data_IF_734455204601
#
_entry.id   IF_734455204601
#
_cell.length_a   1.000
_cell.length_b   1.000
_cell.length_c   1.000
_cell.angle_alpha   90.00
_cell.angle_beta   90.00
_cell.angle_gamma   90.00
#
_symmetry.space_group_name_H-M   'P 1'
#
loop_
_entity.id
_entity.type
_entity.pdbx_description
1 polymer ?
#
# COMPACT_ATOMS: atom_id res chain seq x y z
N UNK A 1 9.75 -8.67 -10.46
CA UNK A 1 10.38 -7.78 -11.50
C UNK A 1 9.07 -7.42 -12.72
N UNK A 2 8.76 -6.37 -12.70
CA UNK A 2 7.76 -5.78 -13.94
C UNK A 2 8.05 -6.16 -15.17
N UNK A 3 7.27 -6.07 -15.92
CA UNK A 3 7.37 -6.54 -17.47
C UNK A 3 7.85 -5.29 -18.24
N UNK A 4 7.72 -4.00 -17.63
CA UNK A 4 7.80 -3.06 -18.41
C UNK A 4 9.27 -2.62 -18.53
N UNK A 5 10.02 -3.10 -17.01
CA UNK A 5 11.35 -2.98 -17.10
C UNK A 5 12.16 -4.14 -17.52
N UNK A 6 11.65 -5.02 -17.40
CA UNK A 6 12.11 -5.97 -18.40
C UNK A 6 12.04 -5.79 -20.12
N UNK A 7 11.22 -5.18 -20.06
CA UNK A 7 10.82 -4.67 -21.60
C UNK A 7 12.07 -3.92 -21.65
N UNK A 8 12.71 -3.15 -20.97
CA UNK A 8 13.71 -1.85 -21.05
C UNK A 8 14.92 -2.54 -21.28
N UNK A 9 15.58 -3.87 -20.70
CA UNK A 9 16.37 -4.47 -21.07
C UNK A 9 17.12 -4.93 -22.29
N UNK A 10 17.88 -4.20 -22.64
CA UNK A 10 17.75 -4.76 -23.91
C UNK A 10 19.00 -6.29 -24.52
N UNK A 11 19.56 -6.41 -23.40
CA UNK A 11 20.83 -7.53 -23.01
C UNK A 11 19.66 -8.44 -23.27
N UNK A 12 18.32 -9.10 -22.94
CA UNK A 12 17.31 -9.79 -22.94
C UNK A 12 16.88 -10.42 -24.15
N UNK A 13 16.93 -10.02 -25.35
CA UNK A 13 16.55 -10.18 -26.76
C UNK A 13 17.34 -10.29 -27.90
N UNK A 14 16.54 -10.81 -28.60
CA UNK A 14 17.34 -11.09 -29.74
C UNK A 14 16.83 -10.15 -31.08
N UNK A 15 17.43 -10.21 -31.75
CA UNK A 15 17.53 -8.98 -33.04
C UNK A 15 16.08 -8.74 -33.37
N UNK A 16 15.66 -10.29 -33.93
CA UNK A 16 14.01 -10.19 -33.91
C UNK A 16 12.99 -10.03 -32.98
N UNK A 17 13.57 -10.19 -32.08
CA UNK A 17 12.24 -9.86 -30.89
C UNK A 17 12.56 -8.29 -30.43
N UNK A 18 14.00 -7.40 -30.39
CA UNK A 18 14.29 -6.51 -30.16
C UNK A 18 13.14 -5.37 -30.95
N UNK A 19 13.03 -5.60 -32.06
CA UNK A 19 11.59 -4.93 -33.36
C UNK A 19 10.24 -5.29 -32.41
N UNK A 20 10.18 -5.73 -31.79
CA UNK A 20 8.83 -6.37 -31.43
C UNK A 20 8.60 -5.40 -29.93
N UNK A 21 9.82 -5.51 -29.11
CA UNK A 21 10.02 -4.82 -27.93
C UNK A 21 10.00 -3.51 -28.30
N UNK A 22 10.35 -2.91 -29.07
CA UNK A 22 10.70 -1.38 -29.55
C UNK A 22 9.11 -0.89 -29.68
N UNK A 23 8.66 -1.86 -30.82
CA UNK A 23 7.03 -1.27 -31.06
C UNK A 23 6.31 -1.24 -29.74
N UNK A 24 6.50 -2.30 -29.09
CA UNK A 24 5.52 -2.26 -27.52
C UNK A 24 5.98 -1.25 -26.96
N UNK A 25 7.41 -0.66 -26.61
CA UNK A 25 7.59 0.16 -25.82
C UNK A 25 7.23 1.64 -26.82
N UNK A 26 7.43 1.83 -27.63
CA UNK A 26 6.99 3.31 -28.25
C UNK A 26 5.33 2.82 -28.26
N UNK A 27 4.54 1.91 -28.73
CA UNK A 27 3.23 2.49 -28.71
C UNK A 27 1.98 1.52 -27.28
N UNK A 28 2.38 1.11 -26.30
CA UNK A 28 1.95 0.16 -25.65
C UNK A 28 0.63 0.45 -25.33
N UNK A 29 -0.02 1.50 -25.72
CA UNK A 29 -1.39 1.24 -25.58
C UNK A 29 -2.28 0.60 -26.97
N UNK A 30 -1.59 1.22 -28.24
CA UNK A 30 -2.03 0.00 -29.36
C UNK A 30 -1.39 -1.68 -29.04
N UNK A 31 -0.41 -1.90 -28.50
CA UNK A 31 -0.06 -2.81 -28.43
C UNK A 31 -0.99 -4.02 -27.45
N UNK A 32 -1.33 -3.86 -26.79
CA UNK A 32 -2.56 -4.28 -25.82
C UNK A 32 -3.92 -4.25 -26.63
N UNK A 33 -4.38 -3.73 -27.58
CA UNK A 33 -5.50 -3.99 -28.64
C UNK A 33 -5.25 -4.64 -29.35
N UNK A 34 -3.76 -5.26 -30.08
CA UNK A 34 -3.87 -5.54 -30.96
C UNK A 34 -4.12 -7.43 -30.54
N UNK A 35 -4.14 -8.41 -32.10
CA UNK A 35 -4.31 -9.77 -31.73
C UNK A 35 -2.60 -10.08 -32.06
N UNK A 36 -2.01 -11.29 -31.46
CA UNK A 36 -0.68 -11.86 -32.12
C UNK A 36 -0.58 -11.53 -33.27
N UNK A 37 -1.38 -11.91 -34.18
CA UNK A 37 -1.13 -11.68 -36.19
C UNK A 37 -0.63 -9.92 -36.70
N UNK A 38 -1.52 -8.88 -35.62
CA UNK A 38 -1.82 -8.06 -36.01
C UNK A 38 -0.04 -7.09 -34.71
N UNK A 39 -0.01 -7.35 -34.09
CA UNK A 39 1.28 -6.90 -33.02
C UNK A 39 2.39 -7.80 -34.15
N UNK A 40 2.45 -8.86 -34.49
CA UNK A 40 3.66 -9.39 -35.78
C UNK A 40 3.42 -8.57 -36.53
N UNK A 41 2.78 -8.09 -37.29
CA UNK A 41 2.67 -6.99 -38.66
C UNK A 41 3.30 -6.01 -38.73
N UNK A 42 3.15 -5.57 -37.11
CA UNK A 42 2.92 -3.70 -36.61
C UNK A 42 4.71 -3.89 -36.41
N UNK A 43 5.15 -4.83 -36.33
CA UNK A 43 6.60 -5.27 -35.42
C UNK A 43 7.58 -5.59 -36.52
N UNK A 44 7.12 -5.57 -37.29
CA UNK A 44 7.57 -6.81 -39.07
C UNK A 44 8.54 -7.71 -38.43
N UNK A 45 7.69 -8.61 -37.81
CA UNK A 45 7.92 -9.82 -37.12
C UNK A 45 7.37 -11.14 -37.52
N UNK A 46 7.12 -12.42 -36.89
CA UNK A 46 6.17 -13.37 -36.67
C UNK A 46 5.25 -13.93 -35.80
N UNK A 47 4.42 -14.36 -35.83
CA UNK A 47 3.61 -14.95 -34.47
C UNK A 47 4.42 -15.60 -33.16
N UNK A 48 5.22 -16.54 -34.11
CA UNK A 48 6.03 -17.29 -33.19
C UNK A 48 7.33 -16.74 -32.66
N UNK A 49 8.20 -16.02 -33.22
CA UNK A 49 8.82 -14.87 -32.50
C UNK A 49 8.09 -14.39 -31.24
N UNK A 50 6.75 -13.63 -31.53
CA UNK A 50 6.25 -13.18 -29.95
C UNK A 50 6.20 -14.21 -29.42
N UNK A 51 5.53 -15.53 -28.95
CA UNK A 51 5.20 -16.50 -28.64
C UNK A 51 6.94 -16.83 -27.70
N UNK A 52 7.69 -17.11 -28.22
CA UNK A 52 8.94 -17.65 -28.00
C UNK A 52 9.27 -16.56 -26.55
N UNK A 53 9.46 -15.02 -26.99
CA UNK A 53 9.52 -13.75 -26.24
C UNK A 53 8.94 -14.03 -25.26
N UNK A 54 7.48 -14.42 -25.20
CA UNK A 54 6.60 -14.28 -24.18
C UNK A 54 7.06 -15.72 -23.03
N UNK A 55 7.60 -16.79 -23.71
CA UNK A 55 8.17 -17.79 -23.18
C UNK A 55 9.31 -17.45 -21.94
N UNK A 56 10.22 -16.56 -23.02
CA UNK A 56 11.72 -16.45 -22.35
C UNK A 56 11.47 -15.37 -21.00
N UNK A 57 10.19 -14.36 -20.87
CA UNK A 57 10.09 -13.54 -20.19
C UNK A 57 8.68 -14.24 -19.29
N UNK A 58 9.23 -15.90 -18.85
CA UNK A 58 8.56 -16.44 -17.95
C UNK A 58 6.92 -16.60 -18.06
N UNK A 59 6.22 -16.51 -19.63
CA UNK A 59 5.11 -16.40 -19.26
C UNK A 59 4.49 -17.54 -20.26
N UNK A 60 3.46 -18.24 -20.45
CA UNK A 60 2.97 -19.06 -21.03
C UNK A 60 2.69 -18.96 -22.52
N UNK A 61 2.25 -18.06 -22.64
CA UNK A 61 2.10 -17.24 -23.77
C UNK A 61 1.51 -15.99 -24.54
N UNK A 62 1.37 -15.59 -25.55
CA UNK A 62 0.81 -14.02 -25.68
C UNK A 62 -0.29 -13.58 -24.86
N UNK A 63 -1.50 -14.01 -24.67
CA UNK A 63 -2.35 -14.02 -23.67
C UNK A 63 -2.39 -13.37 -22.04
N UNK A 64 -1.29 -14.32 -21.60
CA UNK A 64 -0.88 -13.98 -20.44
C UNK A 64 -0.15 -12.74 -20.65
N UNK A 65 1.35 -12.68 -21.42
CA UNK A 65 1.79 -11.48 -21.82
C UNK A 65 1.24 -10.18 -22.03
N UNK A 66 -0.23 -10.11 -22.50
CA UNK A 66 -0.78 -9.02 -22.95
C UNK A 66 -1.84 -8.74 -21.76
N UNK A 67 -2.62 -9.57 -20.87
CA UNK A 67 -3.28 -9.60 -19.83
C UNK A 67 -1.84 -8.79 -18.50
N UNK A 68 -0.75 -8.92 -18.53
CA UNK A 68 -0.04 -8.88 -17.68
C UNK A 68 0.72 -7.65 -17.93
N UNK A 69 0.73 -7.35 -19.51
CA UNK A 69 1.07 -5.94 -20.13
C UNK A 69 0.00 -5.01 -20.34
N UNK A 70 -1.25 -4.93 -19.88
CA UNK A 70 -2.50 -4.48 -20.05
C UNK A 70 -2.33 -3.98 -18.81
N UNK A 71 -1.98 -4.77 -17.50
CA UNK A 71 -2.09 -4.42 -16.17
C UNK A 71 -1.35 -3.57 -15.70
N UNK A 72 -0.40 -3.66 -15.93
CA UNK A 72 1.21 -3.00 -15.76
C UNK A 72 0.93 -1.42 -16.40
N UNK A 73 0.63 -1.55 -18.11
CA UNK A 73 0.25 0.17 -18.99
C UNK A 73 -1.06 0.90 -18.41
N UNK A 74 -2.07 0.09 -17.58
CA UNK A 74 -3.26 0.99 -17.08
C UNK A 74 -2.80 1.25 -15.54
N UNK A 75 -1.55 1.03 -15.00
CA UNK A 75 -0.82 1.25 -13.88
C UNK A 75 -0.18 2.33 -14.13
N UNK A 76 0.62 2.13 -15.70
CA UNK A 76 1.34 3.65 -15.71
C UNK A 76 0.41 4.25 -16.46
N UNK A 77 -0.51 4.61 -16.91
CA UNK A 77 -1.00 4.96 -17.44
C UNK A 77 -1.88 6.05 -16.46
N UNK A 78 -2.38 5.04 -15.00
CA UNK A 78 -2.79 6.21 -13.93
C UNK A 78 -1.39 6.76 -13.50
N UNK A 79 0.12 6.80 -13.92
CA UNK A 79 0.97 6.88 -13.54
C UNK A 79 1.89 8.08 -14.19
N UNK A 80 1.44 8.41 -15.05
CA UNK A 80 2.21 8.96 -15.98
C UNK A 80 2.52 10.49 -15.90
N UNK A 81 1.40 10.92 -14.78
CA UNK A 81 2.12 12.08 -13.83
C UNK A 81 2.17 11.74 -12.69
N UNK A 82 2.77 11.29 -11.65
CA UNK A 82 3.19 11.20 -10.27
C UNK A 82 2.03 13.07 -9.76
N UNK A 83 0.66 12.56 -9.25
CA UNK A 83 0.22 13.59 -8.60
C UNK A 83 0.76 14.05 -7.52
N UNK A 84 0.50 15.16 -7.31
CA UNK A 84 0.99 16.12 -6.02
C UNK A 84 -0.14 15.67 -4.61
N UNK A 85 0.60 14.87 -3.83
CA UNK A 85 -0.26 14.36 -3.07
C UNK A 85 -1.01 15.55 -1.90
N UNK A 86 -0.43 16.52 -1.79
CA UNK A 86 -1.16 17.65 -0.71
C UNK A 86 -2.47 18.54 -1.62
N UNK A 87 -2.02 18.71 -2.83
CA UNK A 87 -3.10 19.65 -4.01
C UNK A 87 -3.56 18.77 -5.34
N UNK A 88 -4.35 17.66 -5.04
CA UNK A 88 -3.85 16.99 -6.31
C UNK A 88 -5.03 17.70 -7.65
N UNK A 89 -5.95 18.91 -6.99
CA UNK A 89 -6.81 19.63 -7.95
C UNK A 89 -6.14 20.82 -8.16
N UNK A 90 -6.33 21.29 -10.13
CA UNK A 90 -6.01 21.87 -10.57
C UNK A 90 -7.55 23.30 -10.61
N UNK A 91 -7.06 24.53 -11.21
CA UNK A 91 -8.05 25.14 -11.18
C UNK A 91 -8.60 25.32 -12.18
N UNK A 92 -10.38 25.18 -12.49
CA UNK A 92 -11.05 24.55 -13.83
C UNK A 92 -11.19 23.27 -14.17
N UNK A 93 -10.82 22.57 -13.60
CA UNK A 93 -11.22 21.02 -13.81
C UNK A 93 -12.85 20.83 -13.86
N UNK A 94 -13.35 20.32 -14.46
CA UNK A 94 -14.42 19.89 -14.75
C UNK A 94 -14.48 18.23 -13.90
N UNK A 95 -15.55 18.06 -13.57
CA UNK A 95 -16.00 16.95 -12.36
C UNK A 95 -15.53 15.60 -13.03
N UNK A 96 -15.23 15.45 -14.22
CA UNK A 96 -14.84 14.15 -14.80
C UNK A 96 -13.03 14.28 -14.36
N UNK A 97 -12.91 15.60 -14.56
CA UNK A 97 -11.42 15.56 -14.38
C UNK A 97 -10.85 15.61 -13.02
N UNK A 98 -11.85 15.97 -11.95
CA UNK A 98 -11.72 15.93 -10.56
C UNK A 98 -11.68 14.22 -10.25
N UNK A 99 -12.42 13.66 -10.30
CA UNK A 99 -13.13 12.06 -10.07
C UNK A 99 -11.77 11.34 -10.81
N UNK A 100 -11.05 11.76 -11.52
CA UNK A 100 -10.26 11.09 -12.18
C UNK A 100 -8.33 11.41 -11.16
N UNK A 101 -8.52 12.39 -10.90
CA UNK A 101 -7.25 12.97 -10.33
C UNK A 101 -7.82 12.09 -8.99
N UNK A 102 -8.79 11.99 -7.98
CA UNK A 102 -8.46 11.23 -6.82
C UNK A 102 -8.66 9.91 -7.16
N UNK A 103 -9.38 9.21 -8.23
CA UNK A 103 -8.39 7.62 -8.79
C UNK A 103 -7.30 7.63 -9.03
N UNK A 104 -6.93 8.54 -9.60
CA UNK A 104 -5.12 8.31 -9.43
C UNK A 104 -4.50 8.59 -8.39
N UNK A 105 -4.95 9.55 -7.35
CA UNK A 105 -3.93 9.82 -6.33
C UNK A 105 -4.28 8.15 -5.06
N UNK A 106 -5.38 8.08 -5.50
CA UNK A 106 -5.82 6.32 -4.77
C UNK A 106 -5.00 5.48 -5.32
N UNK A 107 -4.40 4.89 -6.35
CA UNK A 107 -4.00 4.45 -6.75
C UNK A 107 -2.79 4.56 -6.55
N UNK A 108 -1.86 5.87 -7.21
CA UNK A 108 -0.76 5.51 -6.43
C UNK A 108 -0.51 5.57 -5.39
N UNK A 109 -1.30 5.77 -3.96
CA UNK A 109 -1.03 6.04 -2.81
C UNK A 109 -0.98 4.09 -2.11
N UNK A 110 -2.02 3.28 -2.79
CA UNK A 110 -2.03 2.16 -2.74
C UNK A 110 -0.78 1.05 -3.68
N UNK A 111 -0.32 1.89 -4.53
CA UNK A 111 1.06 0.94 -5.61
C UNK A 111 1.89 0.91 -4.41
N UNK A 112 2.59 2.93 -4.39
CA UNK A 112 3.23 3.20 -3.30
C UNK A 112 3.50 2.29 -1.95
N UNK A 113 2.63 2.15 -1.41
CA UNK A 113 2.58 1.40 0.12
C UNK A 113 3.09 0.40 -0.24
N UNK A 114 2.09 -0.39 -1.18
CA UNK A 114 2.28 -2.18 -1.37
C UNK A 114 3.66 -2.32 -1.86
N UNK A 115 4.27 -1.45 -2.33
CA UNK A 115 5.90 -1.35 -3.41
C UNK A 115 6.90 -1.26 -1.54
N UNK A 116 6.58 -0.60 -0.81
CA UNK A 116 7.24 -0.14 0.47
C UNK A 116 6.87 -1.56 1.49
N UNK A 117 5.74 -2.01 1.38
CA UNK A 117 5.44 -3.24 2.42
C UNK A 117 6.23 -4.05 2.62
N UNK A 118 6.66 -4.26 4.09
CA UNK A 118 7.70 -5.15 4.74
C UNK A 118 6.51 -6.33 4.91
N UNK A 119 6.49 -7.02 4.60
CA UNK A 119 4.96 -8.47 4.49
C UNK A 119 5.85 -9.26 5.88
N UNK A 120 7.60 -9.21 6.22
CA UNK A 120 7.79 -10.12 7.64
C UNK A 120 7.22 -9.29 8.83
N UNK A 121 7.11 -8.44 8.41
CA UNK A 121 6.23 -7.15 9.75
C UNK A 121 5.19 -7.17 9.81
N UNK A 122 4.04 -7.08 8.62
CA UNK A 122 3.08 -7.07 8.55
C UNK A 122 2.79 -8.76 9.19
N UNK A 123 3.22 -9.77 8.96
CA UNK A 123 3.36 -11.31 9.46
C UNK A 123 2.97 -11.24 10.79
N UNK A 124 4.46 -10.33 11.70
CA UNK A 124 4.68 -10.68 12.91
C UNK A 124 4.08 -9.46 13.95
N UNK A 125 3.30 -8.44 12.98
CA UNK A 125 2.08 -7.82 13.79
C UNK A 125 0.75 -8.21 14.23
N UNK A 126 0.63 -8.95 12.90
CA UNK A 126 -0.49 -9.90 12.88
C UNK A 126 -0.75 -10.76 14.32
N UNK A 127 0.29 -11.81 14.52
CA UNK A 127 1.00 -12.28 15.49
C UNK A 127 0.70 -12.08 16.31
N UNK A 128 1.16 -10.86 17.06
CA UNK A 128 1.35 -9.74 18.18
C UNK A 128 0.06 -9.68 18.60
N UNK A 129 -0.81 -9.34 17.32
CA UNK A 129 -2.24 -8.67 18.12
C UNK A 129 -2.91 -10.30 18.32
N UNK A 130 -3.09 -10.91 17.51
CA UNK A 130 -3.16 -12.38 17.88
C UNK A 130 -3.10 -12.93 19.22
N UNK A 131 -2.01 -12.99 19.79
CA UNK A 131 -1.41 -13.25 21.33
C UNK A 131 -1.56 -12.74 22.09
N UNK A 132 -2.36 -11.59 21.62
CA UNK A 132 -2.71 -10.71 22.96
C UNK A 132 -4.17 -10.69 23.35
N UNK A 133 -4.30 -10.41 25.00
CA UNK A 133 -6.06 -10.70 25.64
C UNK A 133 -6.56 -9.62 24.85
N UNK A 134 -6.04 -8.53 24.67
CA UNK A 134 -6.56 -7.42 24.49
C UNK A 134 -5.54 -6.61 23.39
N UNK A 135 -6.34 -5.60 22.31
CA UNK A 135 -5.59 -4.71 21.16
C UNK A 135 -5.85 -3.39 21.50
N UNK A 136 -4.94 -2.14 21.89
CA UNK A 136 -5.15 -1.16 22.16
C UNK A 136 -4.94 -0.28 21.16
N UNK A 137 -6.17 0.66 20.48
CA UNK A 137 -5.73 1.49 19.38
C UNK A 137 -5.30 2.90 19.98
N UNK A 138 -4.34 3.26 18.61
CA UNK A 138 -4.28 5.24 19.23
C UNK A 138 -4.46 5.64 17.87
N UNK A 139 -4.89 6.69 17.34
CA UNK A 139 -4.98 7.57 16.62
C UNK A 139 -5.34 8.69 17.13
N UNK A 140 -5.19 9.94 16.04
CA UNK A 140 -5.85 11.13 15.93
C UNK A 140 -6.31 12.03 14.93
N UNK A 141 -7.25 12.73 14.93
CA UNK A 141 -8.05 13.07 13.45
C UNK A 141 -8.09 12.33 12.62
N UNK A 142 -8.44 12.17 11.32
CA UNK A 142 -8.19 11.50 10.46
C UNK A 142 -7.39 9.50 10.98
N UNK A 143 -6.57 9.67 11.31
CA UNK A 143 -6.29 8.52 11.86
C UNK A 143 -6.85 7.60 12.89
N UNK A 144 -7.55 8.64 13.75
CA UNK A 144 -8.34 7.74 14.34
C UNK A 144 -9.90 7.22 13.89
N UNK A 145 -10.17 7.32 12.70
CA UNK A 145 -10.98 7.12 12.19
C UNK A 145 -10.38 5.53 11.36
N UNK A 146 -9.74 5.90 11.05
CA UNK A 146 -9.14 4.36 10.85
C UNK A 146 -8.64 3.20 12.23
N UNK A 147 -8.64 3.43 13.20
CA UNK A 147 -8.22 3.32 14.38
C UNK A 147 -9.51 2.37 14.89
N UNK A 148 -10.63 3.05 14.92
CA UNK A 148 -12.21 2.90 14.83
C UNK A 148 -12.19 1.64 13.92
N UNK A 149 -12.29 1.92 12.56
CA UNK A 149 -12.76 0.86 11.35
C UNK A 149 -12.20 -0.08 11.86
N UNK A 150 -10.95 0.13 12.13
CA UNK A 150 -10.09 -1.39 12.39
C UNK A 150 -10.25 -2.10 13.47
N UNK A 151 -10.84 -1.57 14.86
CA UNK A 151 -11.46 -2.00 16.08
C UNK A 151 -12.52 -2.99 15.97
N UNK A 152 -13.35 -2.27 15.11
CA UNK A 152 -14.91 -2.67 14.37
C UNK A 152 -14.61 -3.95 13.60
N UNK A 153 -13.88 -3.88 12.81
CA UNK A 153 -13.56 -5.36 12.03
C UNK A 153 -13.01 -6.04 13.26
N UNK A 154 -12.17 -5.90 14.28
CA UNK A 154 -11.77 -6.84 14.63
C UNK A 154 -12.49 -7.48 15.92
N UNK A 155 -13.31 -6.55 16.32
CA UNK A 155 -14.40 -7.14 17.41
C UNK A 155 -15.72 -8.01 16.72
N UNK A 156 -15.52 -8.12 15.41
CA UNK A 156 -16.19 -8.87 14.67
C UNK A 156 -15.37 -10.42 14.31
N UNK A 157 -14.34 -10.73 14.99
CA UNK A 157 -13.93 -11.57 14.47
C UNK A 157 -13.69 -12.34 16.07
N UNK A 158 -14.32 -11.48 17.48
CA UNK A 158 -14.23 -12.04 18.44
C UNK A 158 -13.40 -11.69 19.09
N UNK A 159 -12.44 -10.58 18.27
CA UNK A 159 -11.22 -10.09 19.68
C UNK A 159 -11.08 -8.92 20.33
N UNK A 160 -10.99 -8.88 21.75
CA UNK A 160 -10.87 -7.88 22.54
C UNK A 160 -10.16 -6.54 22.08
N UNK A 161 -10.78 -5.68 21.71
CA UNK A 161 -10.18 -4.07 21.05
C UNK A 161 -10.86 -3.19 21.93
N UNK A 162 -10.29 -1.98 21.96
CA UNK A 162 -10.63 -0.86 22.67
C UNK A 162 -9.76 0.27 21.70
N UNK A 163 -10.55 1.45 21.34
CA UNK A 163 -10.28 2.75 20.87
C UNK A 163 -10.71 3.72 21.20
N UNK A 164 -9.69 4.40 22.01
CA UNK A 164 -10.61 5.54 22.70
C UNK A 164 -11.11 6.94 22.15
N UNK A 165 -11.66 7.42 21.41
CA UNK A 165 -11.89 8.46 20.94
C UNK A 165 -11.95 10.13 21.71
N UNK A 166 -11.83 9.99 22.72
CA UNK A 166 -11.67 10.97 23.69
C UNK A 166 -10.06 10.72 23.92
N UNK A 167 -9.88 12.58 23.95
CA UNK A 167 -8.56 12.92 24.65
C UNK A 167 -8.48 12.98 26.26
N UNK A 168 -7.34 12.17 26.89
CA UNK A 168 -7.14 11.88 27.98
C UNK A 168 -7.56 10.07 28.41
N UNK A 169 -8.89 9.64 27.63
CA UNK A 169 -8.97 8.09 27.96
C UNK A 169 -8.40 7.72 27.19
N UNK A 170 -7.85 7.92 26.12
CA UNK A 170 -6.74 7.28 25.34
C UNK A 170 -5.80 6.40 26.70
N UNK A 171 -5.36 6.78 27.67
CA UNK A 171 -4.58 6.29 28.92
C UNK A 171 -5.01 5.75 30.21
N UNK A 172 -6.52 5.27 30.12
CA UNK A 172 -7.32 4.92 30.42
C UNK A 172 -7.01 2.96 30.08
N UNK A 173 -6.97 2.90 29.30
CA UNK A 173 -6.68 1.80 28.56
C UNK A 173 -5.09 1.56 28.54
N UNK A 174 -4.46 2.33 29.03
CA UNK A 174 -2.73 1.24 29.21
C UNK A 174 -2.73 0.83 30.78
N UNK A 175 -3.39 1.31 31.70
CA UNK A 175 -3.50 1.11 32.85
C UNK A 175 -3.43 -0.71 33.03
N UNK A 176 -1.63 -1.00 33.73
CA UNK A 176 -1.24 -2.54 34.08
C UNK A 176 -2.89 -2.70 34.73
N UNK A 177 -3.10 -4.10 33.90
CA UNK A 177 -3.87 -5.30 34.52
C UNK A 177 -3.40 -6.43 34.49
N UNK A 178 -4.34 -7.79 34.60
CA UNK A 178 -4.21 -9.36 34.04
C UNK A 178 -3.77 -9.40 32.62
N UNK A 179 -3.72 -8.43 31.75
CA UNK A 179 -4.51 -9.29 30.66
C UNK A 179 -2.78 -8.96 29.86
N UNK A 180 -2.63 -9.54 28.98
CA UNK A 180 -1.49 -9.46 27.60
C UNK A 180 -2.25 -8.68 26.79
N UNK A 181 -1.46 -6.91 26.76
CA UNK A 181 -1.92 -6.51 25.61
C UNK A 181 -1.25 -6.04 24.88
N UNK A 182 -1.43 -5.60 23.68
CA UNK A 182 -1.09 -4.76 22.49
C UNK A 182 -1.42 -3.86 21.96
N UNK A 183 -0.79 -2.65 22.01
CA UNK A 183 -0.88 -1.44 21.38
C UNK A 183 -0.48 -0.95 19.82
N UNK A 184 -1.79 -0.52 19.50
CA UNK A 184 -0.88 -0.43 17.95
C UNK A 184 -1.43 1.09 17.66
N UNK A 185 -0.56 2.00 17.15
CA UNK A 185 -0.93 3.51 17.13
C UNK A 185 -0.50 4.04 15.28
N UNK A 186 -1.82 4.44 15.01
CA UNK A 186 -1.98 4.42 13.54
C UNK A 186 -1.65 6.04 13.76
N UNK A 187 -0.58 6.74 13.27
CA UNK A 187 -0.38 7.97 12.83
C UNK A 187 0.65 8.12 11.47
N UNK A 188 0.01 8.96 11.02
CA UNK A 188 1.40 9.49 9.51
C UNK A 188 2.19 9.80 10.32
N UNK A 189 2.42 10.90 11.29
CA UNK A 189 3.72 11.63 11.32
C UNK A 189 4.72 11.02 12.57
N UNK A 190 3.70 10.23 13.40
CA UNK A 190 3.40 10.04 14.91
C UNK A 190 4.90 10.82 15.14
N UNK A 191 5.46 12.38 15.67
CA UNK A 191 6.08 13.39 15.81
C UNK A 191 5.31 13.98 17.60
N UNK A 192 4.13 13.97 17.92
CA UNK A 192 3.28 14.92 18.61
C UNK A 192 4.06 14.36 20.03
N UNK A 193 4.27 15.17 20.88
CA UNK A 193 4.66 15.30 22.44
C UNK A 193 3.44 14.07 22.75
N UNK A 194 2.25 13.87 23.12
CA UNK A 194 1.38 13.37 23.07
C UNK A 194 1.15 11.71 23.01
N UNK A 195 2.10 11.46 21.40
CA UNK A 195 2.20 9.91 20.85
C UNK A 195 3.66 9.42 21.64
N UNK A 196 4.43 10.19 22.30
CA UNK A 196 5.78 10.27 22.80
C UNK A 196 5.38 9.82 24.08
N UNK A 197 4.89 10.87 25.08
CA UNK A 197 4.17 10.44 26.27
C UNK A 197 3.95 8.85 26.35
N UNK A 198 2.76 9.14 25.52
CA UNK A 198 1.59 7.50 25.65
C UNK A 198 2.84 6.13 25.36
N UNK A 199 3.64 6.66 24.36
CA UNK A 199 4.50 5.66 24.18
C UNK A 199 5.44 5.06 25.06
N UNK A 200 5.74 6.25 25.40
CA UNK A 200 6.89 5.69 26.68
C UNK A 200 5.95 5.29 28.05
N UNK A 201 4.70 5.67 28.64
CA UNK A 201 3.98 5.46 29.18
C UNK A 201 3.81 3.23 29.18
N UNK A 202 3.59 3.24 28.05
CA UNK A 202 2.93 1.94 27.23
C UNK A 202 4.51 0.80 27.53
N UNK A 203 5.53 1.63 27.30
CA UNK A 203 6.96 0.66 27.37
C UNK A 203 7.36 1.06 29.05
N UNK A 204 7.03 1.34 29.48
CA UNK A 204 7.05 1.77 31.09
C UNK A 204 6.76 0.32 31.49
N UNK A 205 4.88 -0.02 31.32
CA UNK A 205 4.87 -0.92 31.86
C UNK A 205 4.73 -2.38 30.73
N UNK A 206 6.02 -2.53 29.94
CA UNK A 206 5.93 -3.58 29.10
C UNK A 206 5.16 -3.94 28.40
N UNK A 207 4.51 -2.66 27.87
CA UNK A 207 3.14 -3.31 26.91
C UNK A 207 3.97 -3.12 25.46
N UNK A 208 3.86 -4.66 24.44
CA UNK A 208 4.41 -4.05 23.32
C UNK A 208 3.28 -3.20 22.07
N UNK A 209 4.24 -2.52 21.28
CA UNK A 209 3.95 -1.17 20.62
C UNK A 209 4.07 -1.68 18.94
N UNK A 210 3.25 -1.73 18.27
CA UNK A 210 3.35 -1.90 17.28
C UNK A 210 2.97 -0.23 16.43
N UNK A 211 3.91 0.24 15.27
CA UNK A 211 3.20 1.76 14.91
C UNK A 211 3.36 1.63 13.28
N UNK A 212 2.21 2.39 12.92
CA UNK A 212 2.20 2.19 11.35
C UNK A 212 2.28 4.28 11.26
N UNK A 213 2.86 4.09 10.62
CA UNK A 213 3.47 5.62 10.08
C UNK A 213 4.31 5.89 8.74
N UNK A 214 4.66 6.94 8.27
CA UNK A 214 5.60 7.53 7.38
C UNK A 214 6.43 7.01 7.49
N UNK A 215 7.37 6.60 6.57
CA UNK A 215 8.94 6.09 6.84
C UNK A 215 10.12 7.32 7.32
N UNK A 216 9.80 8.47 6.81
CA UNK A 216 10.56 9.48 7.15
C UNK A 216 10.44 10.57 7.85
N UNK A 217 8.82 10.01 8.93
CA UNK A 217 9.12 11.30 9.69
C UNK A 217 8.34 11.39 10.67
N UNK A 218 8.64 9.71 11.39
CA UNK A 218 8.38 9.81 12.80
C UNK A 218 9.86 9.33 13.67
N UNK A 219 10.16 10.41 14.34
CA UNK A 219 11.26 10.55 15.48
C UNK A 219 11.64 9.60 16.80
N UNK A 220 9.88 8.78 16.56
CA UNK A 220 9.55 7.53 17.42
C UNK A 220 9.70 6.19 17.25
N UNK A 221 9.74 6.06 16.07
CA UNK A 221 9.58 4.80 15.38
C UNK A 221 10.59 3.61 16.27
N UNK A 222 11.76 4.23 17.29
CA UNK A 222 12.71 3.47 18.42
C UNK A 222 11.89 3.23 19.19
N UNK A 223 11.01 3.86 19.79
CA UNK A 223 9.83 3.70 20.58
C UNK A 223 8.89 2.46 20.41
N UNK A 224 8.75 2.17 19.11
CA UNK A 224 8.03 0.99 18.95
C UNK A 224 8.72 -0.49 19.05
N UNK A 225 8.11 -1.52 19.35
CA UNK A 225 8.67 -2.59 19.13
C UNK A 225 8.49 -3.44 17.88
N UNK A 226 7.98 -2.92 16.61
CA UNK A 226 7.59 -2.88 15.30
C UNK A 226 6.96 -2.08 14.76
N UNK A 227 7.61 -1.33 13.81
CA UNK A 227 7.30 -0.43 13.26
C UNK A 227 6.98 -0.63 11.14
N UNK A 228 5.55 -0.75 11.00
CA UNK A 228 5.14 -0.69 9.62
C UNK A 228 4.85 0.55 9.16
N UNK A 229 6.04 0.78 7.77
CA UNK A 229 5.64 1.87 7.30
C UNK A 229 5.31 1.82 6.05
N UNK A 230 4.69 3.27 5.97
CA UNK A 230 3.70 3.12 4.52
C UNK A 230 4.55 4.11 3.76
N UNK A 231 5.02 4.22 2.60
CA UNK A 231 5.51 4.91 1.89
C UNK A 231 4.64 6.16 1.30
N UNK A 232 4.89 7.30 2.03
CA UNK A 232 3.70 8.50 1.68
C UNK A 232 4.59 9.40 2.37
N UNK A 233 4.64 10.71 0.97
CA UNK A 233 5.28 12.46 1.26
C UNK A 233 4.49 13.30 1.58
N UNK A 234 2.87 12.86 1.72
CA UNK A 234 1.50 13.92 2.09
C UNK A 234 2.24 14.78 3.22
N UNK A 235 2.28 16.34 3.16
CA UNK A 235 2.83 17.25 3.70
C UNK A 235 2.15 17.67 4.64
N UNK A 236 1.84 18.31 5.60
CA UNK A 236 0.95 18.92 7.06
C UNK A 236 0.28 19.96 6.23
N UNK A 237 0.79 20.63 5.04
CA UNK A 237 0.14 21.93 4.49
C UNK A 237 -0.67 20.93 3.05
N UNK A 238 -1.78 20.31 3.59
CA UNK A 238 -2.37 19.71 2.41
C UNK A 238 -3.53 19.74 2.63
N UNK A 239 -4.18 19.94 0.82
CA UNK A 239 -5.97 19.98 1.57
C UNK A 239 -7.11 19.11 2.01
N UNK A 240 -6.24 17.98 1.99
CA UNK A 240 -7.12 16.80 3.17
C UNK A 240 -6.03 15.64 3.46
N UNK A 241 -6.11 14.64 4.06
CA UNK A 241 -5.39 13.40 4.50
C UNK A 241 -6.11 12.35 3.38
N UNK A 242 -6.06 12.64 2.15
CA UNK A 242 -6.13 11.26 1.20
C UNK A 242 -5.65 10.24 0.69
N UNK A 243 -4.33 10.45 0.30
CA UNK A 243 -3.07 9.75 0.42
C UNK A 243 -2.83 8.78 1.39
N UNK A 244 -2.12 9.58 2.07
CA UNK A 244 -2.20 8.89 3.61
C UNK A 244 -3.15 8.20 4.51
N UNK A 245 -4.63 8.55 4.64
CA UNK A 245 -5.61 8.05 4.74
C UNK A 245 -5.73 6.50 3.76
N UNK A 246 -5.49 7.03 2.41
CA UNK A 246 -5.63 5.20 2.01
C UNK A 246 -4.60 3.87 2.32
N UNK A 247 -3.50 4.69 2.19
CA UNK A 247 -2.44 4.31 2.83
C UNK A 247 -2.44 3.11 4.00
N UNK A 248 -2.70 4.01 5.13
CA UNK A 248 -2.52 3.27 6.15
C UNK A 248 -4.32 2.62 6.39
N UNK A 249 -4.87 2.61 5.52
CA UNK A 249 -6.55 1.93 5.68
C UNK A 249 -5.76 0.66 5.03
N UNK A 250 -4.90 0.59 3.68
CA UNK A 250 -4.90 -0.66 3.24
C UNK A 250 -4.20 -1.53 3.76
N UNK A 251 -3.25 -0.69 5.16
CA UNK A 251 -2.23 -1.93 6.03
C UNK A 251 -3.13 -2.52 6.93
N UNK A 252 -4.25 -1.80 7.16
CA UNK A 252 -5.05 -1.97 8.66
C UNK A 252 -5.90 -3.70 8.10
N UNK A 253 -6.29 -2.92 6.91
CA UNK A 253 -7.10 -4.10 5.71
C UNK A 253 -6.37 -5.42 5.69
N UNK A 254 -5.02 -5.44 5.34
CA UNK A 254 -3.67 -6.32 5.13
C UNK A 254 -4.13 -6.93 6.37
N UNK A 255 -3.66 -6.20 7.75
CA UNK A 255 -2.97 -7.21 8.81
C UNK A 255 -4.71 -7.71 9.11
N UNK A 256 -6.05 -7.44 8.63
CA UNK A 256 -6.97 -7.77 9.26
C UNK A 256 -7.30 -8.85 8.38
N UNK A 257 -7.27 -9.12 7.04
CA UNK A 257 -6.98 -10.20 6.21
C UNK A 257 -5.83 -11.14 6.98
N UNK A 258 -4.89 -11.21 7.00
CA UNK A 258 -3.75 -11.79 8.30
C UNK A 258 -4.44 -12.49 9.18
N UNK A 259 -4.90 -11.79 10.03
CA UNK A 259 -5.75 -12.05 11.05
C UNK A 259 -7.15 -13.42 10.61
N UNK A 260 -7.52 -12.79 9.87
CA UNK A 260 -8.80 -13.33 9.68
C UNK A 260 -8.63 -15.02 9.12
N UNK A 261 -7.39 -14.74 7.92
CA UNK A 261 -7.03 -15.88 7.39
C UNK A 261 -6.29 -17.18 8.31
N UNK A 262 -5.48 -16.53 9.16
CA UNK A 262 -4.79 -17.69 10.37
C UNK A 262 -6.17 -17.81 11.29
N UNK A 263 -7.26 -17.87 11.38
CA UNK A 263 -8.68 -18.25 12.20
C UNK A 263 -9.35 -18.38 11.20
N UNK A 264 -9.50 -18.70 10.35
CA UNK A 264 -10.73 -19.00 9.54
C UNK A 264 -10.50 -21.16 9.41
N UNK A 265 -11.49 -21.60 10.24
CA UNK A 265 -11.45 -23.24 9.41
C UNK A 265 -13.07 -23.18 9.33
#
# INVERSE_FOLDING_TARGET
>A
MLLTNQLKNKNLFSTSEESIVQFINEHPKEAVAMNIIELAAAAYSSPSTIVRMCKKLGMSGFSEFKLKLASEINSFILNEKRIELDVPLEKGMDQKQVAQAFINLHFQALTDTFNALDYEKLTQAARMMMAADSVSFFGKGPSLLIAEDFQYKLLRLGFSSVCEALEGFQGASVRPNKLKRVAVFISHYANSIDVQERMNELRHYKIPIILICANSYSPYQKLANLCINIDNEESRIKLGSFSSRTSMQLVCDILYGLIFESNYE
#
